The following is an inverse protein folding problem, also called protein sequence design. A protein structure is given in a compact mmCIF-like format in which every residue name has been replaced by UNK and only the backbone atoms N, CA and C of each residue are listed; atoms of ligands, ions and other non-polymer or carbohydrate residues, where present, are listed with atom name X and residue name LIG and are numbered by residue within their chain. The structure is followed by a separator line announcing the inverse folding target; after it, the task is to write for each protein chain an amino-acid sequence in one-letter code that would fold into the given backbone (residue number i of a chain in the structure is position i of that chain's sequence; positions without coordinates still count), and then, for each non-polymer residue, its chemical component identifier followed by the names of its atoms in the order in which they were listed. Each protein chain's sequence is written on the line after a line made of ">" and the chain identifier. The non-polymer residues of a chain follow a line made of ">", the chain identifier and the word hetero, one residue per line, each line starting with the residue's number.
data_IF_459216499193
#
_entry.id   IF_459216499193
#
_cell.length_a   1.000
_cell.length_b   1.000
_cell.length_c   1.000
_cell.angle_alpha   90.00
_cell.angle_beta   90.00
_cell.angle_gamma   90.00
#
_symmetry.space_group_name_H-M   'P 1'
#
loop_
_entity.id
_entity.type
_entity.pdbx_description
1 polymer ?
#
# COMPACT_ATOMS: atom_id res chain seq x y z
N UNK A 1 -29.33 12.70 3.60
CA UNK A 1 -27.82 12.63 3.74
C UNK A 1 -26.86 13.92 3.53
N UNK A 2 -26.01 13.97 3.82
CA UNK A 2 -25.36 15.28 3.01
C UNK A 2 -23.73 13.88 2.62
N UNK A 3 -22.83 15.04 1.50
CA UNK A 3 -21.91 14.57 0.82
C UNK A 3 -20.69 14.98 1.60
N UNK A 4 -19.68 14.23 2.06
CA UNK A 4 -17.79 15.09 2.16
C UNK A 4 -16.95 14.88 1.33
N UNK A 5 -15.96 15.60 0.75
CA UNK A 5 -14.84 15.15 0.16
C UNK A 5 -14.07 15.25 1.25
N UNK A 6 -13.25 13.91 1.78
CA UNK A 6 -12.42 13.64 2.78
C UNK A 6 -10.89 13.51 2.21
N UNK A 7 -10.00 14.67 2.84
CA UNK A 7 -8.70 13.76 2.45
C UNK A 7 -7.95 13.04 3.88
N UNK A 8 -7.50 11.89 3.02
CA UNK A 8 -7.10 10.76 4.03
C UNK A 8 -5.56 10.70 3.75
N UNK A 9 -4.75 10.16 4.53
CA UNK A 9 -3.63 9.95 4.41
C UNK A 9 -3.36 8.82 4.65
N UNK A 10 -2.64 7.54 4.06
CA UNK A 10 -2.18 6.38 4.89
C UNK A 10 -0.73 6.21 5.07
N UNK A 11 0.17 5.58 6.01
CA UNK A 11 1.13 5.25 5.72
C UNK A 11 1.80 4.19 6.01
N UNK A 12 2.47 3.05 5.75
CA UNK A 12 2.23 1.51 5.87
C UNK A 12 3.88 1.15 6.35
N UNK A 13 4.02 0.54 7.03
CA UNK A 13 5.50 -1.01 7.32
C UNK A 13 5.54 -2.09 6.39
N UNK A 14 5.60 -2.21 5.51
CA UNK A 14 5.61 -3.14 4.39
C UNK A 14 7.19 -4.37 4.84
N UNK A 15 6.89 -5.73 5.40
CA UNK A 15 8.07 -6.51 5.65
C UNK A 15 7.73 -7.62 4.75
N UNK A 16 8.75 -7.56 3.76
CA UNK A 16 9.69 -8.60 2.54
C UNK A 16 10.15 -8.78 2.78
N UNK A 17 10.58 -10.41 2.02
CA UNK A 17 11.72 -11.24 2.17
C UNK A 17 11.98 -10.89 0.21
N UNK A 18 13.63 -10.27 -0.02
CA UNK A 18 13.58 -9.87 -1.10
C UNK A 18 15.73 -10.32 -1.13
N UNK A 19 16.04 -10.49 -2.66
CA UNK A 19 17.49 -10.32 -2.39
C UNK A 19 18.39 -9.58 -2.26
N UNK A 20 18.06 -7.81 -2.31
CA UNK A 20 18.67 -6.37 -2.04
C UNK A 20 17.52 -5.63 -1.38
N UNK A 21 18.22 -4.62 -0.83
CA UNK A 21 17.41 -3.53 -0.77
C UNK A 21 16.66 -2.93 -1.80
N UNK A 22 17.46 -2.17 -2.58
CA UNK A 22 16.92 -1.79 -4.17
C UNK A 22 15.46 -2.61 -4.68
N UNK A 23 15.95 -4.02 -4.34
CA UNK A 23 14.90 -4.78 -5.25
C UNK A 23 13.40 -4.59 -3.81
N UNK A 24 13.93 -4.64 -2.84
CA UNK A 24 13.12 -4.61 -1.44
C UNK A 24 11.42 -3.10 -2.14
N UNK A 25 12.62 -2.41 -2.44
CA UNK A 25 11.52 -0.48 -2.40
C UNK A 25 10.79 -1.37 -3.81
N UNK A 26 11.36 -1.47 -4.50
CA UNK A 26 10.99 -1.53 -6.11
C UNK A 26 9.65 -2.40 -6.22
N UNK A 27 9.90 -3.68 -5.22
CA UNK A 27 8.61 -4.61 -4.93
C UNK A 27 7.82 -4.17 -4.61
N UNK A 28 7.82 -2.97 -3.65
CA UNK A 28 7.38 -2.79 -2.94
C UNK A 28 6.83 -1.83 -3.24
N UNK A 29 6.69 -0.67 -3.92
CA UNK A 29 6.39 0.47 -5.06
C UNK A 29 5.46 -0.27 -6.03
N UNK A 30 5.77 -1.59 -6.74
CA UNK A 30 4.74 -2.08 -7.69
C UNK A 30 3.97 -2.45 -7.30
N UNK A 31 3.86 -3.78 -6.33
CA UNK A 31 3.28 -4.67 -6.19
C UNK A 31 2.21 -4.41 -4.44
N UNK A 32 2.12 -3.04 -4.14
CA UNK A 32 1.47 -2.91 -2.61
C UNK A 32 0.46 -1.85 -3.23
N UNK A 33 0.40 -1.11 -4.51
CA UNK A 33 -0.83 -0.22 -5.12
C UNK A 33 -2.32 -0.55 -4.78
N UNK A 34 -2.84 0.03 -3.94
CA UNK A 34 -4.07 -0.03 -3.11
C UNK A 34 -3.95 -0.50 -1.97
N UNK A 35 -3.31 -0.97 -0.78
CA UNK A 35 -3.01 -1.74 0.22
C UNK A 35 -3.21 -3.13 0.51
N UNK A 36 -3.30 -3.48 -1.23
CA UNK A 36 -3.16 -5.35 -1.28
C UNK A 36 -1.72 -5.30 -1.77
N UNK A 37 -1.61 -6.93 -1.49
CA UNK A 37 -0.08 -7.58 -2.33
C UNK A 37 -0.95 -7.90 -3.68
N UNK A 38 -0.41 -7.47 -4.49
CA UNK A 38 -0.92 -7.55 -5.80
C UNK A 38 -0.02 -8.05 -6.83
N UNK A 39 1.07 -8.92 -6.27
CA UNK A 39 2.47 -9.96 -6.92
C UNK A 39 0.75 -11.36 -7.16
N UNK A 40 1.44 -11.81 -8.26
CA UNK A 40 0.76 -13.25 -8.58
C UNK A 40 1.52 -13.78 -7.98
N UNK A 41 1.70 -15.31 -7.90
CA UNK A 41 2.44 -15.95 -7.60
C UNK A 41 3.38 -16.74 -8.54
N UNK A 42 3.06 -16.37 -10.14
CA UNK A 42 4.33 -16.17 -10.78
C UNK A 42 5.73 -15.07 -10.89
N UNK A 43 5.07 -14.09 -9.93
CA UNK A 43 5.79 -12.56 -9.86
C UNK A 43 6.75 -13.23 -8.62
N UNK A 44 6.25 -14.13 -7.60
CA UNK A 44 7.06 -14.23 -6.50
C UNK A 44 7.97 -15.20 -6.39
N UNK A 45 7.65 -16.46 -7.52
CA UNK A 45 8.23 -17.00 -7.47
C UNK A 45 9.77 -17.26 -8.80
N UNK A 46 9.32 -16.08 -9.66
CA UNK A 46 10.27 -15.60 -10.53
C UNK A 46 11.20 -14.41 -10.15
N UNK A 47 11.12 -13.44 -9.61
CA UNK A 47 11.82 -12.91 -8.60
C UNK A 47 11.86 -12.88 -7.24
N UNK A 48 12.11 -14.07 -7.10
CA UNK A 48 12.27 -15.23 -5.35
C UNK A 48 12.10 -13.96 -4.43
N UNK A 49 10.54 -13.44 -4.16
CA UNK A 49 10.03 -12.33 -3.21
C UNK A 49 9.23 -12.57 -2.48
N UNK A 50 9.18 -12.59 -1.71
CA UNK A 50 7.27 -12.72 -0.31
C UNK A 50 7.05 -11.73 0.35
N UNK A 51 5.45 -11.33 0.27
CA UNK A 51 5.25 -9.79 1.37
C UNK A 51 4.26 -10.75 2.12
N UNK A 52 5.32 -10.63 3.56
CA UNK A 52 4.49 -11.20 4.61
C UNK A 52 3.85 -10.74 5.06
N UNK A 53 3.80 -9.15 5.31
CA UNK A 53 2.57 -8.60 5.74
C UNK A 53 2.48 -6.81 5.47
N UNK A 54 1.56 -6.58 5.74
CA UNK A 54 1.66 -4.85 5.69
C UNK A 54 0.56 -4.62 6.78
N UNK A 55 1.65 -3.63 6.93
CA UNK A 55 0.71 -3.14 8.36
C UNK A 55 0.45 -1.66 8.60
N UNK A 56 -0.77 -0.89 8.61
CA UNK A 56 -0.80 0.68 8.20
C UNK A 56 -0.27 1.50 9.97
N UNK A 57 0.49 2.32 9.15
CA UNK A 57 1.09 2.88 10.44
C UNK A 57 0.85 4.29 10.71
N UNK A 58 0.11 5.02 9.65
CA UNK A 58 -0.74 6.48 10.11
C UNK A 58 -2.12 5.96 8.90
N UNK A 59 -3.26 6.22 9.72
CA UNK A 59 -4.46 6.44 9.22
C UNK A 59 -5.09 7.49 9.85
N UNK A 60 -5.00 8.87 9.25
CA UNK A 60 -5.41 9.98 9.63
C UNK A 60 -6.18 10.84 8.68
N UNK A 61 -7.38 11.45 8.60
CA UNK A 61 -7.93 12.86 7.98
C UNK A 61 -7.46 13.62 8.00
N UNK A 62 -7.38 14.32 7.26
CA UNK A 62 -6.83 16.15 7.60
C UNK A 62 -7.65 17.16 6.62
N UNK A 63 -8.56 16.69 6.03
CA UNK A 63 -9.62 17.72 5.47
C UNK A 63 -11.17 16.70 5.36
N UNK A 64 -11.78 17.83 5.37
CA UNK A 64 -13.47 17.52 5.20
C UNK A 64 -14.35 18.54 5.01
N UNK A 65 -14.84 18.24 3.40
CA UNK A 65 -15.94 19.72 3.48
C UNK A 65 -17.04 19.04 2.86
N UNK A 66 -17.60 19.51 3.06
CA UNK A 66 -19.42 19.34 2.56
C UNK A 66 -19.67 19.79 1.29
N UNK A 67 -19.96 19.15 0.59
CA UNK A 67 -20.41 19.09 -0.81
C UNK A 67 -21.66 18.99 -1.28
N UNK A 68 -22.11 20.06 -1.78
CA UNK A 68 -23.92 20.13 -2.19
C UNK A 68 -23.93 19.94 -3.74
N UNK A 69 -24.82 18.38 -3.90
CA UNK A 69 -24.78 18.42 -5.53
C UNK A 69 -26.24 19.28 -6.00
#
# INVERSE_FOLDING_TARGET
>A
MKTYDVVLTKSYIVRVKAPNEGLAKEFCELYTNDIKDISSNEDRVDLNFEIENIECTINQTFGVEEVYE
#
